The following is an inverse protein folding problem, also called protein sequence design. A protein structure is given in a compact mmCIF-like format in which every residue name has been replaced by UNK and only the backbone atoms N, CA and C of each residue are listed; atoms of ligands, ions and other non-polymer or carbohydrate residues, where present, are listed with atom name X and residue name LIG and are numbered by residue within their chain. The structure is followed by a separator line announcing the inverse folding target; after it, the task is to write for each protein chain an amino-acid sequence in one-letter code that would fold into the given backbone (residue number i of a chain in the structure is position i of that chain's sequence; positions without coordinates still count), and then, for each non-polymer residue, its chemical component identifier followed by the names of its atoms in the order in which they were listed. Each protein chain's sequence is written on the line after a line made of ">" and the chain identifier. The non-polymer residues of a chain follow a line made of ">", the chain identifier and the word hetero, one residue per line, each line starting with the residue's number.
data_IF_117848822366
#
_entry.id   IF_117848822366
#
_cell.length_a   1.000
_cell.length_b   1.000
_cell.length_c   1.000
_cell.angle_alpha   90.00
_cell.angle_beta   90.00
_cell.angle_gamma   90.00
#
_symmetry.space_group_name_H-M   'P 1'
#
loop_
_entity.id
_entity.type
_entity.pdbx_description
1 polymer ?
#
# COMPACT_ATOMS: atom_id res chain seq x y z
N UNK A 1 103.54 21.50 -8.76
CA UNK A 1 102.06 21.19 -8.13
C UNK A 1 101.18 21.82 -9.10
N UNK A 2 101.10 23.07 -8.90
CA UNK A 2 100.45 23.98 -9.68
C UNK A 2 100.30 23.19 -11.58
N UNK A 3 101.35 22.75 -11.98
CA UNK A 3 100.58 22.23 -13.53
C UNK A 3 100.17 20.99 -13.82
N UNK A 4 100.16 20.48 -12.29
CA UNK A 4 99.49 19.17 -12.44
C UNK A 4 97.92 19.15 -12.20
N UNK A 5 97.72 20.11 -11.27
CA UNK A 5 96.27 20.43 -11.28
C UNK A 5 95.56 20.79 -12.70
N UNK A 6 96.37 21.87 -13.04
CA UNK A 6 95.75 22.36 -14.28
C UNK A 6 95.95 21.51 -15.21
N UNK A 7 96.69 20.64 -15.15
CA UNK A 7 96.42 19.80 -16.61
C UNK A 7 95.36 18.50 -16.51
N UNK A 8 94.98 18.77 -15.39
CA UNK A 8 93.76 17.53 -14.91
C UNK A 8 92.15 18.24 -15.06
N UNK A 9 92.25 19.79 -15.42
CA UNK A 9 90.86 20.41 -15.43
C UNK A 9 90.66 20.54 -16.75
N UNK A 10 91.57 20.34 -17.64
CA UNK A 10 91.37 20.27 -19.39
C UNK A 10 91.36 18.53 -20.32
N UNK A 11 90.00 18.72 -20.65
CA UNK A 11 89.30 17.53 -21.13
C UNK A 11 90.64 17.08 -22.53
N UNK A 12 90.56 15.64 -22.70
CA UNK A 12 91.54 14.88 -23.82
C UNK A 12 91.56 15.72 -25.06
N UNK A 13 90.63 16.44 -25.36
CA UNK A 13 91.19 17.23 -26.69
C UNK A 13 92.25 18.67 -26.43
N UNK A 14 92.32 19.10 -25.40
CA UNK A 14 93.41 20.33 -24.88
C UNK A 14 94.83 19.33 -24.74
N UNK A 15 95.14 18.15 -24.32
CA UNK A 15 95.84 17.40 -23.44
C UNK A 15 96.62 17.18 -24.61
N UNK A 16 96.44 16.39 -25.71
CA UNK A 16 96.89 16.23 -26.77
C UNK A 16 98.02 17.19 -27.77
N UNK A 17 97.62 18.45 -27.55
CA UNK A 17 98.10 19.41 -28.50
C UNK A 17 99.57 19.57 -27.93
N UNK A 18 100.90 19.86 -29.01
CA UNK A 18 101.88 20.04 -28.78
C UNK A 18 102.30 21.06 -28.54
N UNK A 19 101.46 22.13 -28.95
CA UNK A 19 102.12 23.70 -28.85
C UNK A 19 101.10 23.75 -27.61
N UNK A 20 100.05 23.64 -26.76
CA UNK A 20 99.59 23.71 -25.72
C UNK A 20 100.59 23.06 -24.23
N UNK A 21 101.20 21.67 -24.85
CA UNK A 21 102.07 21.06 -23.90
C UNK A 21 103.52 22.01 -23.72
N UNK A 22 103.93 22.49 -24.97
CA UNK A 22 105.31 23.15 -24.93
C UNK A 22 105.11 24.65 -24.35
N UNK A 23 103.79 25.52 -24.14
CA UNK A 23 103.78 26.87 -23.42
C UNK A 23 103.79 26.15 -21.69
N UNK A 24 102.59 25.17 -21.83
CA UNK A 24 102.21 25.45 -20.10
C UNK A 24 103.76 24.78 -19.72
N UNK A 25 104.41 24.03 -20.41
CA UNK A 25 105.73 23.82 -19.93
C UNK A 25 106.54 25.04 -19.86
N UNK A 26 106.44 25.87 -20.44
CA UNK A 26 107.47 27.30 -20.24
C UNK A 26 107.04 28.25 -19.02
N UNK A 27 105.65 28.05 -18.58
CA UNK A 27 104.80 29.03 -17.92
C UNK A 27 105.25 29.12 -16.42
N UNK A 28 105.37 30.21 -15.77
CA UNK A 28 107.01 30.62 -14.64
C UNK A 28 105.75 30.68 -13.28
N UNK A 29 104.68 31.27 -13.98
CA UNK A 29 103.47 31.80 -12.94
C UNK A 29 102.13 31.26 -13.21
N UNK A 30 101.67 31.35 -12.23
CA UNK A 30 100.19 31.21 -12.17
C UNK A 30 99.05 31.59 -13.27
N UNK A 31 99.73 32.93 -14.12
CA UNK A 31 98.82 33.73 -14.75
C UNK A 31 99.22 33.07 -16.18
N UNK A 32 100.50 32.69 -16.07
CA UNK A 32 100.90 31.80 -17.35
C UNK A 32 100.05 31.03 -18.05
N UNK A 33 99.81 30.34 -16.82
CA UNK A 33 99.15 28.63 -16.94
C UNK A 33 97.67 29.09 -17.43
N UNK A 34 96.87 29.77 -16.95
CA UNK A 34 96.20 30.01 -17.54
C UNK A 34 95.85 30.95 -18.55
N UNK A 35 97.00 31.35 -19.31
CA UNK A 35 96.70 32.07 -20.63
C UNK A 35 97.53 30.78 -21.41
N UNK A 36 98.12 29.95 -21.43
CA UNK A 36 98.20 28.69 -21.76
C UNK A 36 96.86 27.86 -22.93
N UNK A 37 95.59 28.39 -22.31
CA UNK A 37 94.53 27.67 -22.68
C UNK A 37 94.80 28.60 -24.44
N UNK A 38 94.32 28.05 -25.12
CA UNK A 38 94.50 27.96 -26.76
C UNK A 38 92.91 29.08 -26.94
N UNK A 39 93.44 30.10 -27.41
CA UNK A 39 92.24 31.46 -27.70
C UNK A 39 90.96 30.74 -28.47
N UNK A 40 90.18 30.30 -27.99
CA UNK A 40 88.42 29.24 -28.26
C UNK A 40 88.31 29.83 -29.66
N UNK A 41 88.29 29.61 -30.73
CA UNK A 41 88.05 30.39 -31.99
C UNK A 41 86.86 30.71 -31.80
N UNK A 42 86.72 32.03 -32.34
CA UNK A 42 85.39 32.87 -32.31
C UNK A 42 84.19 32.51 -33.14
N UNK A 43 84.39 31.54 -33.77
CA UNK A 43 83.23 30.76 -34.64
C UNK A 43 82.48 29.42 -33.71
N UNK A 44 83.49 28.98 -32.26
CA UNK A 44 83.11 28.00 -31.72
C UNK A 44 82.52 28.57 -30.42
N UNK A 45 82.57 29.43 -29.73
CA UNK A 45 82.27 30.42 -28.64
C UNK A 45 81.19 31.02 -29.30
N UNK A 46 80.77 30.95 -30.72
CA UNK A 46 79.79 31.83 -31.50
C UNK A 46 78.30 30.65 -31.31
N UNK A 47 78.99 28.91 -32.10
CA UNK A 47 77.80 27.76 -31.87
C UNK A 47 77.51 27.71 -30.26
N UNK A 48 78.46 27.36 -29.15
CA UNK A 48 78.32 27.25 -28.30
C UNK A 48 77.19 28.97 -27.39
N UNK A 49 77.35 29.76 -28.04
CA UNK A 49 76.25 30.76 -27.53
C UNK A 49 74.91 30.49 -28.20
N UNK A 50 74.89 29.93 -29.60
CA UNK A 50 73.65 29.64 -29.71
C UNK A 50 72.80 28.69 -29.27
N UNK A 51 74.36 27.48 -29.30
CA UNK A 51 73.10 26.05 -28.73
C UNK A 51 72.48 26.84 -26.76
N UNK A 52 73.29 27.12 -26.53
CA UNK A 52 72.77 27.74 -24.77
C UNK A 52 71.32 28.45 -25.03
N UNK A 53 71.50 29.92 -26.07
CA UNK A 53 70.21 30.14 -26.47
C UNK A 53 69.21 29.24 -26.56
N UNK A 54 69.48 27.92 -27.70
CA UNK A 54 68.83 27.30 -28.09
C UNK A 54 67.55 26.50 -27.06
N UNK A 55 68.83 25.99 -25.83
CA UNK A 55 68.77 25.02 -24.48
C UNK A 55 67.94 25.95 -23.65
N UNK A 56 68.18 26.76 -23.28
CA UNK A 56 67.40 28.24 -22.55
C UNK A 56 65.57 28.26 -23.34
N UNK A 57 65.65 28.29 -24.62
CA UNK A 57 64.03 28.70 -25.31
C UNK A 57 63.51 27.19 -24.86
N UNK A 58 63.70 25.93 -25.22
CA UNK A 58 63.64 24.82 -25.24
C UNK A 58 63.17 24.88 -23.19
N UNK A 59 64.34 24.80 -22.58
CA UNK A 59 63.73 24.62 -21.21
C UNK A 59 62.50 25.17 -20.56
N UNK A 60 62.25 26.87 -20.96
CA UNK A 60 60.91 27.49 -20.81
C UNK A 60 60.31 27.09 -21.51
N UNK A 61 60.29 26.38 -23.02
CA UNK A 61 59.05 26.28 -23.14
C UNK A 61 58.81 24.92 -22.46
N UNK A 62 59.56 23.66 -22.12
CA UNK A 62 59.64 22.86 -21.15
C UNK A 62 58.67 23.11 -19.75
N UNK A 63 59.34 24.36 -19.24
CA UNK A 63 58.53 24.82 -17.84
C UNK A 63 57.02 24.66 -18.30
N UNK A 64 56.91 25.80 -19.38
CA UNK A 64 55.61 26.17 -19.74
C UNK A 64 54.83 25.13 -19.87
N UNK A 65 55.14 24.23 -20.68
CA UNK A 65 54.16 22.83 -20.88
C UNK A 65 53.96 22.01 -19.31
N UNK A 66 54.86 22.20 -18.75
CA UNK A 66 54.81 21.67 -17.54
C UNK A 66 53.63 22.18 -16.37
N UNK A 67 53.83 23.74 -16.56
CA UNK A 67 52.55 24.23 -15.64
C UNK A 67 51.06 23.72 -16.11
N UNK A 68 51.23 23.90 -17.70
CA UNK A 68 49.95 23.31 -18.23
C UNK A 68 49.24 21.86 -17.55
N UNK A 69 50.21 21.30 -17.85
CA UNK A 69 50.01 19.63 -17.43
C UNK A 69 49.58 19.84 -15.93
N UNK A 70 50.44 20.32 -15.27
CA UNK A 70 49.81 20.40 -13.68
C UNK A 70 48.78 20.90 -13.36
N UNK A 71 48.28 22.14 -14.01
CA UNK A 71 47.20 22.56 -13.84
C UNK A 71 45.68 21.81 -14.45
N UNK A 72 46.12 21.23 -15.55
CA UNK A 72 45.17 19.94 -16.06
C UNK A 72 45.18 18.74 -15.29
N UNK A 73 46.23 18.52 -14.44
CA UNK A 73 45.90 16.85 -13.95
C UNK A 73 45.21 17.66 -12.35
N UNK A 74 45.26 19.11 -12.03
CA UNK A 74 44.63 18.88 -10.88
C UNK A 74 43.24 19.64 -10.79
N UNK A 75 42.74 20.15 -12.35
CA UNK A 75 41.45 20.87 -12.78
C UNK A 75 41.08 18.73 -12.74
N UNK A 76 41.13 17.67 -13.29
CA UNK A 76 40.84 16.31 -13.92
C UNK A 76 41.12 16.18 -12.18
N UNK A 77 41.62 16.05 -11.26
CA UNK A 77 41.52 15.50 -10.03
C UNK A 77 40.01 15.89 -9.02
N UNK A 78 40.24 17.53 -9.18
CA UNK A 78 38.71 17.92 -8.76
C UNK A 78 37.74 17.73 -9.11
N UNK A 79 37.82 17.44 -10.42
CA UNK A 79 36.38 16.76 -11.62
C UNK A 79 36.10 15.34 -10.75
N UNK A 80 37.17 14.41 -10.60
CA UNK A 80 36.90 13.20 -10.40
C UNK A 80 36.75 12.84 -8.58
N UNK A 81 37.20 13.82 -7.90
CA UNK A 81 36.45 13.66 -6.48
C UNK A 81 35.35 14.07 -6.20
N UNK A 82 34.65 15.43 -7.40
CA UNK A 82 33.04 15.46 -7.58
C UNK A 82 32.36 14.79 -7.93
N UNK A 83 32.97 13.83 -8.90
CA UNK A 83 32.49 12.69 -9.57
C UNK A 83 31.70 11.39 -8.71
N UNK A 84 33.12 11.12 -7.84
CA UNK A 84 32.79 9.95 -6.73
C UNK A 84 31.85 10.53 -5.86
N UNK A 85 31.68 11.58 -5.67
CA UNK A 85 30.86 12.52 -4.04
C UNK A 85 29.98 12.38 -4.46
N UNK A 86 29.28 12.93 -5.74
CA UNK A 86 28.16 12.58 -6.87
C UNK A 86 27.39 10.96 -6.57
N UNK A 87 28.95 9.97 -7.44
CA UNK A 87 28.18 8.61 -7.18
C UNK A 87 28.09 7.97 -5.87
N UNK A 88 28.32 8.57 -4.78
CA UNK A 88 28.26 8.31 -3.42
C UNK A 88 26.91 8.83 -2.95
N UNK A 89 26.75 9.54 -3.30
CA UNK A 89 25.19 10.43 -3.08
C UNK A 89 24.00 9.38 -3.71
N UNK A 90 24.08 9.70 -5.09
CA UNK A 90 23.09 8.58 -5.59
C UNK A 90 23.23 7.65 -5.36
N UNK A 91 24.00 6.58 -4.88
CA UNK A 91 24.08 5.37 -4.21
C UNK A 91 23.00 5.10 -3.48
N UNK A 92 23.49 6.73 -2.17
CA UNK A 92 22.54 6.31 -0.51
C UNK A 92 21.38 6.87 -0.91
N UNK A 93 21.31 8.00 -1.91
CA UNK A 93 19.57 8.35 -2.45
C UNK A 93 18.73 6.80 -3.24
N UNK A 94 19.64 6.36 -4.21
CA UNK A 94 18.81 4.72 -4.65
C UNK A 94 18.60 4.12 -3.24
N UNK A 95 20.00 3.69 -2.61
CA UNK A 95 18.73 2.84 -1.27
C UNK A 95 17.85 3.18 -0.34
N UNK A 96 18.15 4.66 -0.16
CA UNK A 96 16.65 4.98 0.17
C UNK A 96 15.44 4.67 -0.28
N UNK A 97 15.42 4.68 -1.49
CA UNK A 97 14.41 5.26 -2.63
C UNK A 97 13.42 3.90 -2.28
N UNK A 98 15.28 2.66 -2.15
CA UNK A 98 14.53 0.66 -2.33
C UNK A 98 14.11 0.83 -0.57
N UNK A 99 14.41 1.22 0.17
CA UNK A 99 13.63 1.13 1.72
C UNK A 99 12.10 1.74 1.53
N UNK A 100 12.20 2.98 0.81
CA UNK A 100 10.15 3.52 1.18
C UNK A 100 9.92 2.66 -0.31
N UNK A 101 10.47 1.95 -0.70
CA UNK A 101 8.84 1.12 -2.03
C UNK A 101 9.11 -0.08 -1.13
N UNK A 102 9.90 -0.48 -0.48
CA UNK A 102 9.66 -1.78 0.18
C UNK A 102 8.25 -1.74 1.31
N UNK A 103 8.27 -0.46 1.91
CA UNK A 103 7.06 0.34 2.84
C UNK A 103 5.93 0.42 1.98
N UNK A 104 6.27 1.01 0.67
CA UNK A 104 4.98 1.13 -0.29
C UNK A 104 4.19 0.47 -0.40
N UNK A 105 4.86 -0.74 -0.77
CA UNK A 105 4.57 -2.23 -0.86
C UNK A 105 3.97 -2.70 -0.19
N UNK A 106 4.21 -3.08 1.18
CA UNK A 106 3.54 -3.56 1.86
C UNK A 106 2.51 -3.04 2.40
N UNK A 107 2.43 -1.80 2.89
CA UNK A 107 1.00 -0.59 2.95
C UNK A 107 -0.02 -0.82 1.96
N UNK A 108 0.55 -0.54 0.59
CA UNK A 108 -0.45 -1.14 -0.37
C UNK A 108 -1.30 -3.07 -0.17
N UNK A 109 -0.51 -3.92 -0.09
CA UNK A 109 -0.89 -5.15 0.66
C UNK A 109 -1.52 -5.21 1.32
N UNK A 110 -1.62 -4.41 2.35
CA UNK A 110 -2.42 -4.31 3.72
C UNK A 110 -4.10 -3.31 3.36
N UNK A 111 -3.86 -2.59 2.74
CA UNK A 111 -5.04 -1.85 2.25
C UNK A 111 -5.55 -2.30 1.34
N UNK A 112 -4.62 -3.49 0.37
CA UNK A 112 -6.22 -4.59 -0.55
C UNK A 112 -6.95 -5.07 0.54
N UNK A 113 -5.99 -5.87 1.68
CA UNK A 113 -6.44 -6.98 2.65
C UNK A 113 -7.82 -6.38 3.09
N UNK A 114 -7.71 -4.51 3.66
CA UNK A 114 -8.52 -4.55 4.04
C UNK A 114 -10.20 -3.90 3.55
N UNK A 115 -9.31 -3.66 1.88
CA UNK A 115 -10.38 -3.40 0.86
C UNK A 115 -11.39 -4.75 0.55
N UNK A 116 -10.67 -5.71 0.74
CA UNK A 116 -11.08 -7.03 0.72
C UNK A 116 -12.33 -7.34 1.73
N UNK A 117 -11.98 -7.63 3.00
CA UNK A 117 -13.06 -7.47 4.11
C UNK A 117 -14.03 -6.34 3.93
N UNK A 118 -13.78 -5.03 3.67
CA UNK A 118 -14.78 -4.09 3.49
C UNK A 118 -15.89 -4.64 2.49
N UNK A 119 -15.37 -5.23 1.40
CA UNK A 119 -16.55 -5.64 -0.03
C UNK A 119 -17.08 -6.96 0.46
N UNK A 120 -16.15 -7.90 1.43
CA UNK A 120 -17.28 -9.05 2.20
C UNK A 120 -18.21 -8.41 2.93
N UNK A 121 -17.93 -7.59 3.65
CA UNK A 121 -19.12 -6.58 4.92
C UNK A 121 -20.41 -5.93 3.85
N UNK A 122 -19.72 -5.78 2.99
CA UNK A 122 -20.81 -4.93 2.10
C UNK A 122 -21.60 -5.76 1.42
N UNK A 123 -21.40 -6.68 0.84
CA UNK A 123 -21.68 -7.89 0.31
C UNK A 123 -22.74 -8.80 0.92
N UNK A 124 -22.46 -8.97 2.75
CA UNK A 124 -23.37 -9.95 3.74
C UNK A 124 -24.55 -9.04 4.01
N UNK A 125 -24.06 -7.42 4.43
CA UNK A 125 -24.86 -6.76 4.43
C UNK A 125 -26.05 -6.76 2.91
N UNK A 126 -26.00 -6.37 1.54
CA UNK A 126 -26.65 -6.38 0.78
C UNK A 126 -27.67 -7.74 0.73
N UNK A 127 -27.36 -9.03 1.01
CA UNK A 127 -28.09 -10.02 1.19
C UNK A 127 -29.22 -10.03 2.49
N UNK A 128 -28.54 -9.52 3.54
CA UNK A 128 -29.12 -9.46 4.62
C UNK A 128 -30.31 -8.23 3.92
N UNK A 129 -30.10 -7.07 3.78
CA UNK A 129 -31.35 -6.08 3.24
C UNK A 129 -32.38 -6.84 2.24
N UNK A 130 -31.75 -7.70 1.08
CA UNK A 130 -32.53 -8.45 0.30
C UNK A 130 -33.77 -9.43 0.81
N UNK A 131 -32.93 -10.20 2.07
CA UNK A 131 -33.65 -11.03 3.17
C UNK A 131 -34.90 -10.23 3.67
N UNK A 132 -34.47 -9.32 4.53
CA UNK A 132 -35.82 -8.04 5.12
C UNK A 132 -36.49 -7.37 3.79
N UNK A 133 -36.28 -6.74 3.14
CA UNK A 133 -37.34 -6.90 2.24
C UNK A 133 -38.46 -7.63 1.64
N UNK A 134 -37.54 -9.16 1.19
CA UNK A 134 -38.33 -10.13 0.92
C UNK A 134 -39.55 -10.53 2.08
N UNK A 135 -38.68 -10.38 3.46
CA UNK A 135 -39.58 -11.05 4.36
C UNK A 135 -40.57 -9.84 4.74
N UNK A 136 -40.66 -8.36 4.58
CA UNK A 136 -41.45 -7.21 4.65
C UNK A 136 -43.11 -7.49 3.38
N UNK A 137 -42.42 -7.64 2.45
CA UNK A 137 -42.99 -7.98 0.97
C UNK A 137 -44.57 -9.12 1.59
N UNK A 138 -43.76 -10.02 1.92
CA UNK A 138 -44.33 -11.32 2.25
C UNK A 138 -45.55 -11.02 3.60
N UNK A 139 -44.86 -10.37 4.87
CA UNK A 139 -46.20 -9.77 5.96
C UNK A 139 -47.15 -9.29 5.07
N UNK A 140 -46.51 -7.75 4.20
CA UNK A 140 -47.62 -7.27 3.41
C UNK A 140 -48.66 -7.83 2.66
N UNK A 141 -48.40 -8.97 2.20
CA UNK A 141 -49.05 -9.39 1.27
C UNK A 141 -50.38 -10.39 2.09
N UNK A 142 -49.37 -11.08 3.27
CA UNK A 142 -50.14 -11.84 4.38
C UNK A 142 -51.31 -10.74 4.77
N UNK A 143 -51.03 -10.00 5.33
CA UNK A 143 -51.44 -8.97 5.99
C UNK A 143 -53.01 -8.22 4.83
N UNK A 144 -52.42 -8.31 3.31
CA UNK A 144 -53.81 -8.01 2.70
C UNK A 144 -54.97 -8.65 2.62
N UNK A 145 -54.19 -10.12 2.70
CA UNK A 145 -54.92 -11.43 2.66
C UNK A 145 -56.02 -10.86 4.08
N UNK A 146 -55.41 -11.38 4.99
CA UNK A 146 -55.88 -11.14 6.38
C UNK A 146 -57.28 -10.18 6.49
N UNK A 147 -56.74 -9.02 6.08
CA UNK A 147 -57.21 -8.01 5.78
C UNK A 147 -59.18 -8.23 4.89
N UNK A 148 -58.68 -9.05 3.60
CA UNK A 148 -59.63 -9.00 3.02
C UNK A 148 -60.68 -10.11 3.32
N UNK A 149 -60.05 -11.48 4.19
CA UNK A 149 -61.08 -12.58 5.05
C UNK A 149 -62.09 -12.07 6.38
N UNK A 150 -60.80 -10.72 7.00
CA UNK A 150 -61.67 -9.95 8.25
C UNK A 150 -62.87 -9.60 7.79
N UNK A 151 -62.72 -8.63 6.44
CA UNK A 151 -63.90 -7.72 6.35
C UNK A 151 -65.32 -8.87 5.88
N UNK A 152 -64.81 -9.57 5.37
CA UNK A 152 -65.70 -11.00 4.48
C UNK A 152 -66.36 -11.59 5.64
N UNK A 153 -65.53 -12.07 6.52
CA UNK A 153 -66.17 -12.71 7.82
C UNK A 153 -67.20 -11.26 8.38
N UNK A 154 -66.51 -10.04 8.93
CA UNK A 154 -67.95 -9.18 9.21
C UNK A 154 -68.63 -9.08 8.67
N UNK A 155 -68.69 -8.97 7.60
CA UNK A 155 -69.93 -9.12 5.99
C UNK A 155 -70.82 -9.76 7.00
N UNK A 156 -70.32 -11.33 6.51
CA UNK A 156 -71.25 -12.36 6.70
C UNK A 156 -72.09 -12.31 8.39
N UNK A 157 -71.14 -11.65 9.16
CA UNK A 157 -71.81 -11.97 10.12
C UNK A 157 -72.37 -10.86 10.79
N UNK A 158 -72.63 -9.44 10.16
CA UNK A 158 -73.45 -8.68 9.94
C UNK A 158 -74.86 -9.25 9.43
N UNK A 159 -74.80 -9.85 8.05
CA UNK A 159 -75.82 -10.71 7.66
C UNK A 159 -76.65 -11.46 8.45
N UNK A 160 -75.91 -12.41 9.45
CA UNK A 160 -76.31 -13.29 10.55
C UNK A 160 -77.00 -12.56 11.88
N UNK A 161 -76.70 -11.37 12.52
CA UNK A 161 -77.57 -10.36 12.81
C UNK A 161 -78.82 -10.30 12.79
N UNK A 162 -79.06 -10.36 11.02
CA UNK A 162 -80.09 -9.79 10.62
C UNK A 162 -80.83 -10.52 10.51
N UNK A 163 -80.51 -11.85 10.06
CA UNK A 163 -81.47 -12.92 9.96
C UNK A 163 -81.86 -13.23 11.68
N UNK A 164 -80.90 -13.02 12.34
CA UNK A 164 -81.44 -13.62 13.82
C UNK A 164 -82.11 -12.50 14.69
N UNK A 165 -82.36 -10.84 14.46
CA UNK A 165 -82.95 -10.11 14.84
C UNK A 165 -84.00 -10.39 13.97
N UNK A 166 -84.68 -10.75 12.48
CA UNK A 166 -85.97 -10.74 12.03
C UNK A 166 -86.40 -12.73 12.58
N UNK A 167 -85.85 -13.40 12.91
CA UNK A 167 -86.29 -14.61 13.36
C UNK A 167 -86.70 -14.28 15.16
N UNK A 168 -86.15 -13.58 15.62
CA UNK A 168 -86.71 -13.09 17.11
C UNK A 168 -87.85 -12.23 16.92
N UNK A 169 -87.66 -11.37 16.16
CA UNK A 169 -89.01 -10.69 16.10
C UNK A 169 -90.35 -11.12 15.68
N UNK A 170 -90.01 -12.58 14.57
CA UNK A 170 -90.81 -13.43 14.55
C UNK A 170 -91.25 -14.34 15.89
N UNK A 171 -90.91 -14.66 16.35
CA UNK A 171 -90.89 -15.69 18.07
C UNK A 171 -91.45 -14.96 18.83
N UNK A 172 -91.33 -13.59 18.63
CA UNK A 172 -92.23 -12.20 19.68
C UNK A 172 -93.71 -12.35 19.28
N UNK A 173 -93.36 -12.13 17.88
CA UNK A 173 -94.83 -12.02 17.36
C UNK A 173 -95.64 -12.90 17.69
N UNK A 174 -95.35 -14.44 17.10
CA UNK A 174 -95.98 -15.72 17.80
C UNK A 174 -96.62 -15.36 19.33
N UNK A 175 -95.61 -15.67 20.08
CA UNK A 175 -96.11 -15.28 21.20
C UNK A 175 -96.76 -14.33 22.17
N UNK A 176 -97.27 -13.19 21.20
CA UNK A 176 -98.13 -12.23 21.81
C UNK A 176 -99.31 -12.35 20.88
N UNK A 177 -99.39 -13.44 20.12
CA UNK A 177 -100.96 -14.38 19.41
C UNK A 177 -101.19 -15.10 19.91
N UNK A 178 -100.72 -15.68 21.35
CA UNK A 178 -101.06 -16.93 22.29
C UNK A 178 -101.75 -16.34 23.14
N UNK A 179 -103.07 -17.05 23.67
CA UNK A 179 -103.93 -16.24 24.67
C UNK A 179 -103.53 -16.94 25.78
N UNK A 180 -103.32 -15.53 27.04
CA UNK A 180 -102.47 -15.79 28.25
C UNK A 180 -103.04 -17.67 28.70
N UNK A 181 -104.06 -18.09 28.55
CA UNK A 181 -104.77 -18.91 29.10
C UNK A 181 -104.34 -19.99 28.70
N UNK A 182 -103.63 -20.65 27.58
CA UNK A 182 -103.06 -21.09 27.24
C UNK A 182 -101.49 -21.53 27.40
N UNK A 183 -101.15 -20.99 29.07
CA UNK A 183 -100.42 -20.58 29.99
C UNK A 183 -99.22 -21.78 30.41
N UNK A 184 -99.95 -22.77 30.68
CA UNK A 184 -99.45 -24.18 30.93
C UNK A 184 -97.99 -24.56 30.10
N UNK A 185 -98.10 -24.40 28.47
CA UNK A 185 -97.38 -24.67 27.86
C UNK A 185 -96.17 -23.86 27.57
N UNK A 186 -96.55 -22.53 27.66
CA UNK A 186 -95.50 -21.02 27.24
C UNK A 186 -94.71 -21.67 28.60
N UNK A 187 -95.14 -21.97 29.62
CA UNK A 187 -94.31 -22.25 30.51
C UNK A 187 -93.09 -23.47 31.16
N UNK A 188 -93.54 -24.33 30.17
CA UNK A 188 -92.43 -25.59 29.54
C UNK A 188 -91.99 -25.41 28.65
N UNK A 189 -91.91 -24.03 28.04
CA UNK A 189 -91.35 -24.14 26.66
C UNK A 189 -89.85 -23.69 27.29
N UNK A 190 -89.08 -22.76 28.14
CA UNK A 190 -87.65 -22.32 28.25
C UNK A 190 -86.97 -23.98 28.85
N UNK A 191 -87.72 -25.23 29.34
CA UNK A 191 -87.44 -26.50 29.99
C UNK A 191 -87.29 -27.68 28.91
N UNK A 192 -88.49 -27.43 27.43
CA UNK A 192 -87.48 -28.67 26.95
C UNK A 192 -86.33 -27.70 25.68
N UNK A 193 -86.75 -25.88 25.78
CA UNK A 193 -85.39 -25.98 25.06
C UNK A 193 -83.94 -25.79 25.93
N UNK A 194 -84.11 -25.98 27.02
CA UNK A 194 -82.95 -26.49 27.89
C UNK A 194 -82.20 -27.99 27.65
N UNK A 195 -83.73 -28.81 27.61
CA UNK A 195 -83.63 -30.18 27.16
C UNK A 195 -82.73 -30.35 25.85
N UNK A 196 -83.45 -29.47 24.76
CA UNK A 196 -82.96 -29.24 23.53
C UNK A 196 -81.28 -29.29 23.29
N UNK A 197 -80.69 -27.91 24.05
CA UNK A 197 -79.54 -27.51 24.17
C UNK A 197 -78.87 -28.68 24.73
N UNK A 198 -79.23 -29.21 25.63
CA UNK A 198 -78.73 -30.70 26.30
C UNK A 198 -78.08 -31.31 25.38
N UNK A 199 -79.30 -31.97 24.60
CA UNK A 199 -79.19 -32.85 23.46
C UNK A 199 -78.22 -32.48 22.47
N UNK A 200 -78.28 -31.26 22.18
CA UNK A 200 -77.04 -30.51 20.87
C UNK A 200 -75.96 -30.51 21.71
N UNK A 201 -75.91 -29.95 22.66
CA UNK A 201 -74.55 -29.85 22.82
C UNK A 201 -73.75 -31.26 23.53
N UNK A 202 -74.77 -32.31 23.63
CA UNK A 202 -74.02 -33.72 23.91
C UNK A 202 -74.17 -34.80 22.18
N UNK A 203 -74.36 -33.89 21.36
CA UNK A 203 -74.71 -34.86 20.36
C UNK A 203 -73.89 -34.05 19.13
N UNK A 204 -72.83 -32.92 19.28
CA UNK A 204 -72.45 -32.53 18.34
C UNK A 204 -70.70 -33.78 18.72
N UNK A 205 -70.42 -34.59 17.58
CA UNK A 205 -69.20 -35.32 17.49
C UNK A 205 -67.73 -34.77 17.84
N UNK A 206 -67.20 -35.07 18.63
CA UNK A 206 -65.94 -33.89 18.70
C UNK A 206 -65.05 -34.21 17.39
N UNK A 207 -65.41 -32.79 16.59
CA UNK A 207 -64.29 -32.41 16.07
C UNK A 207 -63.17 -32.16 16.07
N UNK A 208 -62.78 -33.62 16.51
CA UNK A 208 -61.36 -32.98 16.39
C UNK A 208 -60.17 -32.47 16.23
N UNK A 209 -59.75 -31.55 16.79
CA UNK A 209 -59.01 -30.75 16.41
C UNK A 209 -57.80 -31.22 14.96
N UNK A 210 -57.34 -30.48 14.10
CA UNK A 210 -56.82 -30.89 12.80
C UNK A 210 -55.71 -30.69 13.44
N UNK A 211 -54.95 -31.74 13.50
CA UNK A 211 -53.61 -32.14 13.89
C UNK A 211 -52.40 -30.95 13.46
N UNK A 212 -51.78 -30.26 14.70
CA UNK A 212 -50.69 -29.23 14.56
C UNK A 212 -49.90 -30.28 13.46
N UNK A 213 -49.70 -30.18 12.24
CA UNK A 213 -48.34 -30.60 11.29
C UNK A 213 -47.09 -29.14 12.29
N UNK A 214 -46.51 -29.99 13.36
CA UNK A 214 -45.43 -29.15 13.55
C UNK A 214 -44.37 -29.94 12.41
N UNK A 215 -44.26 -29.08 10.88
CA UNK A 215 -43.01 -29.11 10.36
C UNK A 215 -41.76 -28.11 10.97
N UNK A 216 -40.95 -28.90 11.87
CA UNK A 216 -39.33 -28.56 11.34
C UNK A 216 -39.09 -27.11 11.23
N UNK A 217 -38.18 -26.33 11.91
CA UNK A 217 -36.81 -26.68 12.06
C UNK A 217 -35.86 -25.97 13.24
N UNK A 218 -35.86 -26.17 14.28
CA UNK A 218 -34.84 -26.02 15.12
C UNK A 218 -33.60 -26.37 15.01
N UNK A 219 -32.65 -25.08 14.78
CA UNK A 219 -31.33 -25.69 14.40
C UNK A 219 -30.54 -26.33 15.72
N UNK A 220 -29.75 -27.32 15.32
CA UNK A 220 -29.55 -28.17 16.44
C UNK A 220 -28.13 -27.03 16.81
N UNK A 221 -27.60 -26.63 18.22
CA UNK A 221 -26.76 -25.85 18.82
C UNK A 221 -26.02 -27.24 19.11
N UNK A 222 -24.79 -27.87 18.30
CA UNK A 222 -23.98 -28.67 18.52
C UNK A 222 -22.91 -27.97 19.36
N UNK A 223 -22.66 -28.08 20.86
CA UNK A 223 -21.72 -27.93 21.49
C UNK A 223 -20.50 -28.21 21.38
N UNK A 224 -19.53 -27.31 20.86
CA UNK A 224 -18.38 -27.88 20.75
C UNK A 224 -17.68 -26.48 22.25
N UNK A 225 -17.03 -27.88 23.21
CA UNK A 225 -16.28 -26.98 23.94
C UNK A 225 -14.69 -26.60 23.20
N UNK A 226 -14.64 -25.76 24.14
CA UNK A 226 -12.65 -25.69 24.02
C UNK A 226 -12.29 -24.63 23.24
N UNK A 227 -11.58 -23.68 23.65
CA UNK A 227 -10.47 -23.00 24.61
C UNK A 227 -10.51 -21.83 24.87
N UNK A 228 -10.41 -21.72 26.29
CA UNK A 228 -9.89 -20.40 27.02
C UNK A 228 -8.45 -20.44 27.04
N UNK A 229 -7.76 -19.27 26.26
CA UNK A 229 -6.81 -18.46 26.26
C UNK A 229 -6.13 -17.22 27.02
N UNK A 230 -6.60 -17.09 28.32
CA UNK A 230 -6.02 -16.01 29.07
C UNK A 230 -4.83 -15.44 28.04
N UNK A 231 -5.12 -13.80 27.15
CA UNK A 231 -3.93 -12.97 27.30
C UNK A 231 -3.95 -11.72 28.03
N UNK A 232 -3.44 -11.99 28.91
CA UNK A 232 -2.61 -11.28 29.58
C UNK A 232 -1.77 -9.77 28.63
N UNK A 233 -2.22 -8.40 28.61
CA UNK A 233 -1.37 -7.61 28.77
C UNK A 233 -1.76 -6.10 29.69
#
# INVERSE_FOLDING_TARGET
>A
MLRFYATLHWGPNVRGRTTFKRRLDAARSFEDVLMCSEPIPADTLTEVGRELITAQAFLKSSETSRTVMENKLFSEQCARANAETWSLQFSTDRDAAHKEIKIVKSREASLNAEISETNAVIKRHQEMYDRLENRMLLAHRSNEILTKEVNHGRSEYLVGIQVFKKSHENFHMLLSLTDPTETTLTLKHPERNRDLVRHVVLGIPDCTSPATHSNSSAPQRANDERDQRTITR
#
